data_IF_655598459157
#
_entry.id   IF_655598459157
#
_cell.length_a   1.000
_cell.length_b   1.000
_cell.length_c   1.000
_cell.angle_alpha   90.00
_cell.angle_beta   90.00
_cell.angle_gamma   90.00
#
_symmetry.space_group_name_H-M   'P 1'
#
loop_
_entity.id
_entity.type
_entity.pdbx_description
1 polymer ?
#
# COMPACT_ATOMS: atom_id res chain seq x y z
N UNK A 1 19.41 -16.81 12.21
CA UNK A 1 18.62 -15.18 12.35
C UNK A 1 17.42 -16.00 11.77
N UNK A 2 15.99 -15.65 12.40
CA UNK A 2 14.86 -15.71 11.57
C UNK A 2 14.60 -14.80 10.53
N UNK A 3 15.40 -15.30 9.24
CA UNK A 3 14.98 -13.92 7.87
C UNK A 3 13.69 -14.51 7.64
N UNK A 4 13.35 -13.02 6.88
CA UNK A 4 12.30 -12.86 6.04
C UNK A 4 12.29 -12.97 4.42
N UNK A 5 12.09 -13.51 4.15
CA UNK A 5 12.09 -13.67 2.42
C UNK A 5 12.46 -12.21 2.18
N UNK A 6 13.01 -12.10 0.90
CA UNK A 6 13.41 -10.84 0.58
C UNK A 6 12.33 -10.15 0.06
N UNK A 7 11.32 -11.07 -0.71
CA UNK A 7 9.79 -10.26 -1.35
C UNK A 7 8.76 -10.29 0.09
N UNK A 8 9.13 -11.03 0.72
CA UNK A 8 8.15 -10.68 1.97
C UNK A 8 8.49 -9.10 2.57
N UNK A 9 10.07 -9.12 2.62
CA UNK A 9 10.05 -7.56 2.96
C UNK A 9 9.73 -6.36 2.25
N UNK A 10 9.79 -6.64 0.80
CA UNK A 10 9.42 -5.96 -0.08
C UNK A 10 8.31 -5.86 -0.14
N UNK A 11 7.28 -6.71 0.36
CA UNK A 11 6.00 -6.34 0.44
C UNK A 11 5.34 -5.77 1.85
N UNK A 12 6.13 -5.86 2.36
CA UNK A 12 5.67 -5.48 3.77
C UNK A 12 6.17 -4.23 4.48
N UNK A 13 7.40 -3.37 3.77
CA UNK A 13 7.51 -2.14 3.46
C UNK A 13 6.81 -1.47 2.85
N UNK A 14 6.70 -1.94 1.64
CA UNK A 14 5.16 -1.51 0.62
C UNK A 14 4.13 -1.65 1.32
N UNK A 15 3.16 -2.38 1.76
CA UNK A 15 2.43 -1.72 2.49
C UNK A 15 2.46 -0.92 3.48
N UNK A 16 3.17 -0.52 4.14
CA UNK A 16 4.06 0.58 4.77
C UNK A 16 3.80 1.87 4.46
N UNK A 17 4.83 2.00 3.15
CA UNK A 17 4.73 3.20 2.57
C UNK A 17 3.26 3.51 2.12
N UNK A 18 2.83 2.40 1.22
CA UNK A 18 1.82 2.26 0.51
C UNK A 18 -0.12 1.61 1.00
N UNK A 19 -0.64 2.27 1.71
CA UNK A 19 -1.79 2.10 2.67
C UNK A 19 -2.77 0.95 1.51
N UNK A 20 -2.40 0.67 0.85
CA UNK A 20 -3.41 -0.47 -0.03
C UNK A 20 -3.80 -1.55 0.67
N UNK A 21 -5.05 -1.96 0.26
CA UNK A 21 -5.54 -3.56 0.78
C UNK A 21 -4.66 -4.46 1.00
N UNK A 22 -4.34 -5.38 2.06
CA UNK A 22 -3.40 -6.63 1.96
C UNK A 22 -3.49 -7.41 0.78
N UNK A 23 -4.68 -7.67 0.26
CA UNK A 23 -5.00 -8.64 -0.59
C UNK A 23 -4.74 -8.01 -1.83
N UNK A 24 -5.34 -7.08 -2.42
CA UNK A 24 -5.14 -5.97 -3.55
C UNK A 24 -3.71 -5.58 -4.14
N UNK A 25 -2.43 -5.24 -2.59
CA UNK A 25 -1.44 -5.49 -3.02
C UNK A 25 -0.56 -6.95 -3.28
N UNK A 26 -1.41 -7.81 -2.63
CA UNK A 26 -0.55 -9.24 -2.92
C UNK A 26 -1.03 -9.47 -4.38
N UNK A 27 -2.30 -9.50 -5.12
CA UNK A 27 -2.68 -9.26 -6.26
C UNK A 27 -2.00 -8.38 -7.57
N UNK A 28 -1.20 -7.48 -7.23
CA UNK A 28 -0.35 -6.72 -7.80
C UNK A 28 0.01 -6.99 -8.94
N UNK A 29 -0.22 -6.59 -10.43
CA UNK A 29 0.73 -6.55 -11.39
C UNK A 29 1.41 -5.29 -12.14
N UNK A 30 2.54 -5.79 -12.70
CA UNK A 30 3.29 -4.27 -13.47
C UNK A 30 2.36 -3.32 -13.97
N UNK A 31 1.30 -4.24 -15.01
CA UNK A 31 0.82 -3.49 -15.68
C UNK A 31 -0.42 -2.10 -15.04
N UNK A 32 0.06 -2.26 -13.59
CA UNK A 32 -1.32 -1.42 -13.01
C UNK A 32 -0.70 -0.58 -12.22
N UNK A 33 0.91 -0.79 -12.66
CA UNK A 33 1.80 0.24 -12.29
C UNK A 33 1.92 1.21 -13.28
N UNK A 34 1.89 2.63 -13.09
CA UNK A 34 2.40 3.64 -13.95
C UNK A 34 3.23 4.82 -13.41
N UNK A 35 4.53 4.13 -13.76
CA UNK A 35 5.98 4.65 -12.72
C UNK A 35 6.01 6.47 -13.17
N UNK A 36 5.61 6.53 -14.98
CA UNK A 36 5.88 8.07 -14.87
C UNK A 36 5.15 8.92 -14.69
N UNK A 37 3.75 8.65 -14.42
CA UNK A 37 2.72 9.06 -13.14
C UNK A 37 2.39 9.25 -11.73
N UNK A 38 3.78 8.60 -11.24
CA UNK A 38 3.95 7.63 -10.17
C UNK A 38 2.47 7.40 -9.19
N UNK A 39 1.70 6.40 -10.32
CA UNK A 39 0.12 5.89 -9.74
C UNK A 39 0.19 4.54 -9.98
N UNK A 40 -0.75 3.90 -8.89
CA UNK A 40 -1.22 2.73 -9.02
C UNK A 40 -2.42 2.24 -9.71
N UNK A 41 -2.78 2.20 -10.29
CA UNK A 41 -4.07 2.22 -11.12
C UNK A 41 -4.72 0.90 -11.06
N UNK A 42 -6.06 0.42 -10.10
CA UNK A 42 -6.68 -0.66 -9.66
C UNK A 42 -8.15 -0.38 -10.52
N UNK A 43 -8.60 -1.43 -11.54
CA UNK A 43 -9.68 -1.36 -12.21
C UNK A 43 -10.79 -1.75 -10.72
N UNK A 44 -12.39 -1.87 -11.31
CA UNK A 44 -13.35 -1.77 -10.56
C UNK A 44 -12.93 -3.83 -10.21
N UNK A 45 -12.64 -4.36 -10.84
CA UNK A 45 -12.40 -5.81 -11.04
C UNK A 45 -11.57 -6.29 -10.03
N UNK A 46 -10.55 -5.31 -9.69
CA UNK A 46 -9.33 -5.43 -8.55
C UNK A 46 -9.42 -5.19 -7.51
N UNK A 47 -10.38 -4.05 -7.37
CA UNK A 47 -10.64 -4.12 -6.12
C UNK A 47 -11.84 -4.40 -4.96
N UNK A 48 -11.62 -4.92 -3.72
CA UNK A 48 -12.26 -5.02 -2.95
C UNK A 48 -13.80 -4.70 -2.40
N UNK A 49 -14.05 -3.35 -2.74
CA UNK A 49 -15.61 -2.58 -3.43
C UNK A 49 -15.71 -2.17 -4.72
N UNK A 50 -15.40 -3.02 -5.48
CA UNK A 50 -15.90 -3.30 -7.18
C UNK A 50 -15.66 -1.65 -7.73
N UNK A 51 -14.65 -0.76 -7.07
CA UNK A 51 -14.73 0.63 -7.74
C UNK A 51 -13.33 0.75 -8.19
N UNK A 52 -12.84 1.30 -9.26
CA UNK A 52 -11.64 1.58 -9.74
C UNK A 52 -10.94 2.69 -8.69
N UNK A 53 -9.80 2.73 -8.71
CA UNK A 53 -8.79 3.57 -7.23
C UNK A 53 -7.33 3.71 -8.31
N UNK A 54 -7.54 5.05 -8.07
CA UNK A 54 -5.89 5.72 -8.47
C UNK A 54 -5.70 5.83 -7.12
N UNK A 55 -4.14 5.48 -7.05
CA UNK A 55 -3.07 5.43 -5.56
C UNK A 55 -2.25 5.95 -5.93
N UNK A 56 -1.49 7.34 -5.60
CA UNK A 56 -0.28 7.52 -5.89
C UNK A 56 0.66 7.27 -4.96
N UNK A 57 1.81 6.83 -5.76
CA UNK A 57 2.91 6.45 -5.17
C UNK A 57 3.93 7.75 -4.97
N UNK A 58 5.17 7.38 -4.07
CA UNK A 58 5.35 8.35 -3.79
C UNK A 58 7.68 7.98 -4.29
N UNK A 59 8.25 8.77 -4.14
CA UNK A 59 9.69 8.27 -3.98
C UNK A 59 9.84 6.84 -3.29
N UNK A 60 9.77 7.13 -1.77
CA UNK A 60 9.96 5.32 -1.46
C UNK A 60 9.21 3.96 -2.06
N UNK A 61 7.98 4.55 -2.58
CA UNK A 61 7.01 3.63 -3.05
C UNK A 61 7.56 2.72 -4.86
N UNK A 62 8.29 4.02 -4.53
CA UNK A 62 9.02 3.63 -6.29
C UNK A 62 10.05 2.81 -5.85
N UNK A 63 11.20 3.21 -5.11
CA UNK A 63 12.64 2.40 -4.50
C UNK A 63 11.91 1.41 -4.28
N UNK A 64 11.28 1.01 -3.41
CA UNK A 64 10.40 -0.52 -3.25
C UNK A 64 10.25 -1.14 -4.74
N UNK A 65 9.43 -0.63 -5.27
CA UNK A 65 9.09 -1.59 -6.92
C UNK A 65 9.86 -1.67 -7.56
N UNK A 66 11.44 -0.62 -7.74
CA UNK A 66 12.43 -0.84 -8.68
C UNK A 66 13.39 -2.02 -8.22
N UNK A 67 13.71 -2.15 -6.66
CA UNK A 67 13.77 -3.48 -6.27
C UNK A 67 13.08 -5.04 -6.30
N UNK A 68 11.66 -4.49 -6.46
CA UNK A 68 10.75 -5.72 -7.17
C UNK A 68 11.15 -6.20 -7.95
N UNK A 69 10.99 -5.31 -9.08
CA UNK A 69 11.14 -5.33 -10.11
C UNK A 69 12.59 -6.51 -10.87
N UNK A 70 13.49 -6.43 -9.75
CA UNK A 70 14.55 -7.39 -10.31
C UNK A 70 14.34 -8.76 -10.35
N UNK A 71 13.29 -9.09 -9.90
CA UNK A 71 12.28 -10.63 -9.97
C UNK A 71 11.90 -11.18 -11.02
N UNK A 72 11.69 -9.91 -12.14
CA UNK A 72 10.90 -10.51 -13.34
C UNK A 72 9.50 -11.09 -13.42
N UNK A 73 9.07 -11.03 -12.02
CA UNK A 73 8.05 -12.01 -12.11
C UNK A 73 6.71 -11.46 -12.67
N UNK A 74 5.45 -11.99 -12.83
CA UNK A 74 3.69 -11.69 -13.33
C UNK A 74 3.28 -10.65 -12.46
N UNK A 75 3.43 -10.79 -11.25
CA UNK A 75 3.12 -10.30 -10.23
C UNK A 75 4.19 -9.44 -9.88
N UNK A 76 3.75 -7.77 -9.34
CA UNK A 76 5.10 -7.03 -8.26
C UNK A 76 6.01 -7.81 -6.99
N UNK A 77 4.46 -8.77 -6.11
CA UNK A 77 5.04 -9.67 -5.19
C UNK A 77 4.71 -10.78 -5.37
N UNK A 78 6.14 -12.15 -5.76
CA UNK A 78 5.56 -13.11 -6.22
C UNK A 78 5.87 -13.64 -4.75
N UNK A 79 4.43 -13.40 -3.89
CA UNK A 79 4.61 -14.40 -2.46
C UNK A 79 4.06 -15.90 -1.90
N UNK A 80 3.72 -16.35 -3.04
CA UNK A 80 3.97 -18.06 -3.36
C UNK A 80 4.87 -18.39 -3.89
N UNK A 81 5.54 -19.68 -3.97
CA UNK A 81 6.32 -20.64 -4.10
C UNK A 81 6.10 -20.79 -5.85
N UNK A 82 4.66 -21.21 -6.10
CA UNK A 82 4.46 -21.32 -7.20
C UNK A 82 4.25 -20.12 -8.24
N UNK A 83 4.77 -19.68 -9.20
CA UNK A 83 4.99 -18.95 -10.03
C UNK A 83 3.62 -18.50 -10.51
N UNK A 84 3.46 -17.22 -10.57
CA UNK A 84 1.74 -17.08 -10.69
C UNK A 84 0.51 -17.18 -9.98
N UNK A 85 0.76 -18.49 -9.02
CA UNK A 85 -0.18 -18.70 -7.99
C UNK A 85 -0.04 -17.45 -6.73
N UNK A 86 -1.96 -17.44 -6.25
CA UNK A 86 -1.52 -16.09 -5.43
C UNK A 86 -1.49 -16.69 -4.07
N UNK A 87 -0.88 -15.70 -3.33
CA UNK A 87 -0.91 -15.76 -1.65
C UNK A 87 -1.93 -16.70 -0.75
N UNK A 88 -1.65 -17.74 -0.18
CA UNK A 88 -2.34 -18.68 0.69
C UNK A 88 -1.30 -18.98 1.89
N UNK A 89 -0.20 -18.57 2.24
CA UNK A 89 0.38 -19.03 3.50
C UNK A 89 0.23 -17.96 4.05
N UNK A 90 -0.33 -17.00 4.84
CA UNK A 90 -1.25 -16.04 5.49
C UNK A 90 -0.65 -16.01 6.77
N UNK A 91 -0.87 -17.10 7.39
CA UNK A 91 -0.41 -18.02 8.52
C UNK A 91 1.15 -17.77 8.86
N UNK A 92 2.09 -18.42 8.14
CA UNK A 92 2.99 -18.48 8.17
C UNK A 92 4.05 -17.19 7.77
N UNK A 93 3.24 -16.41 7.11
CA UNK A 93 3.88 -14.86 6.78
C UNK A 93 3.56 -13.92 8.28
N UNK A 94 2.50 -14.34 8.84
CA UNK A 94 1.96 -13.55 9.86
C UNK A 94 2.82 -13.85 11.05
N UNK A 95 3.28 -15.42 11.59
CA UNK A 95 3.87 -15.44 12.76
C UNK A 95 5.33 -15.52 12.38
N UNK A 96 5.83 -15.16 11.26
CA UNK A 96 7.38 -14.55 11.26
C UNK A 96 7.71 -13.23 10.99
N UNK A 97 6.51 -12.45 10.99
CA UNK A 97 6.87 -11.02 11.09
C UNK A 97 6.28 -10.65 12.52
N UNK A 98 5.67 -11.41 13.42
CA UNK A 98 5.33 -11.37 14.81
C UNK A 98 7.16 -12.06 15.49
N UNK A 99 7.06 -12.68 15.26
CA UNK A 99 8.81 -13.31 15.90
C UNK A 99 10.33 -12.59 15.47
N UNK A 100 9.98 -12.07 14.16
CA UNK A 100 10.98 -10.92 14.12
C UNK A 100 10.51 -9.41 14.88
N UNK A 101 9.35 -8.87 14.63
CA UNK A 101 9.10 -7.60 15.38
C UNK A 101 9.15 -7.46 16.75
N UNK A 102 8.38 -8.83 17.42
CA UNK A 102 8.43 -9.06 18.46
C UNK A 102 6.98 -8.59 18.92
N UNK A 103 5.87 -8.15 18.12
CA UNK A 103 4.73 -7.24 17.83
C UNK A 103 3.76 -8.23 17.72
N UNK A 104 3.10 -9.60 18.83
CA UNK A 104 2.81 -10.46 18.93
C UNK A 104 1.17 -10.28 18.48
N UNK A 105 0.54 -9.24 18.13
CA UNK A 105 -0.82 -9.33 18.16
C UNK A 105 -0.83 -8.49 16.57
N UNK A 106 0.36 -8.26 16.08
CA UNK A 106 0.34 -7.95 14.43
C UNK A 106 -0.59 -8.43 13.61
N UNK A 107 -1.17 -7.80 12.55
CA UNK A 107 -2.20 -8.28 11.64
C UNK A 107 -1.67 -6.86 10.45
N UNK A 108 -2.37 -7.46 9.27
CA UNK A 108 -2.18 -6.40 8.40
C UNK A 108 -3.00 -5.13 8.10
N UNK A 109 -3.82 -5.56 8.91
CA UNK A 109 -4.85 -4.57 8.65
C UNK A 109 -4.27 -3.41 9.83
N UNK A 110 -3.80 -3.60 10.82
CA UNK A 110 -2.91 -2.59 11.66
C UNK A 110 -2.33 -1.39 10.86
N UNK A 111 -1.20 -2.00 9.72
CA UNK A 111 -0.85 -1.18 9.08
C UNK A 111 -1.85 0.35 8.68
N UNK A 112 -2.46 -0.55 8.11
CA UNK A 112 -3.62 0.66 7.31
C UNK A 112 -4.28 1.23 8.59
N UNK A 113 -4.58 0.87 9.56
CA UNK A 113 -4.71 2.30 10.60
C UNK A 113 -3.23 2.76 11.04
N UNK A 114 -2.80 2.35 11.53
CA UNK A 114 -1.48 3.26 11.58
C UNK A 114 -0.97 4.46 10.45
N UNK A 115 -1.81 4.02 9.15
CA UNK A 115 -1.07 5.36 8.28
C UNK A 115 -2.51 6.31 8.46
N UNK A 116 -3.58 5.88 8.71
CA UNK A 116 -5.14 6.51 9.09
C UNK A 116 -4.27 7.85 10.49
N UNK A 117 -4.15 6.69 11.49
CA UNK A 117 -4.01 7.34 12.60
C UNK A 117 -2.89 8.68 12.84
N UNK A 118 -1.70 8.39 12.33
CA UNK A 118 -0.34 8.98 12.14
C UNK A 118 -0.36 10.03 11.35
N UNK A 119 -1.35 9.75 9.63
CA UNK A 119 -1.28 11.20 9.30
C UNK A 119 -2.30 12.22 9.97
N UNK A 120 -3.38 11.54 10.19
CA UNK A 120 -4.49 12.51 11.08
C UNK A 120 -3.45 13.17 12.60
N UNK A 121 -2.61 12.54 13.47
CA UNK A 121 -2.10 13.45 14.26
C UNK A 121 -0.75 14.00 13.84
N UNK A 122 -0.34 13.52 12.66
CA UNK A 122 0.93 14.59 12.58
C UNK A 122 0.57 15.56 11.28
N UNK A 123 -0.26 15.59 10.45
CA UNK A 123 -0.90 16.68 9.20
C UNK A 123 -2.05 17.42 9.58
N UNK A 124 -2.36 18.71 8.89
CA UNK A 124 -3.73 19.64 9.06
C UNK A 124 -4.79 18.65 7.85
N UNK A 125 -4.13 17.70 7.17
CA UNK A 125 -5.24 17.19 6.28
C UNK A 125 -6.32 16.54 6.90
N UNK A 126 -7.86 16.77 5.92
CA UNK A 126 -9.39 16.53 6.54
C UNK A 126 -9.56 14.86 6.09
N UNK A 127 -10.01 14.01 7.48
CA UNK A 127 -9.78 12.73 7.60
C UNK A 127 -10.61 12.20 6.37
N UNK A 128 -11.48 12.55 5.69
CA UNK A 128 -12.51 12.70 4.08
C UNK A 128 -11.64 12.23 3.29
N UNK A 129 -10.20 13.61 3.02
CA UNK A 129 -8.95 12.81 2.04
C UNK A 129 -8.34 11.65 2.95
N UNK A 130 -7.73 11.15 3.53
CA UNK A 130 -7.42 10.27 4.38
C UNK A 130 -7.77 8.91 4.09
N UNK A 131 -9.07 9.03 4.55
CA UNK A 131 -9.94 7.68 4.42
C UNK A 131 -10.23 7.61 3.15
N UNK A 132 -10.22 8.24 2.09
CA UNK A 132 -10.04 7.93 0.41
C UNK A 132 -9.32 7.49 -0.34
N UNK A 133 -7.76 7.65 0.80
CA UNK A 133 -6.45 6.74 -0.13
C UNK A 133 -6.70 5.50 0.92
N UNK A 134 -7.64 4.91 1.72
CA UNK A 134 -8.26 3.71 2.47
C UNK A 134 -8.55 2.83 1.06
N UNK A 135 -9.44 3.35 0.57
CA UNK A 135 -10.80 3.03 -0.43
C UNK A 135 -12.09 2.21 0.22
N UNK A 136 -12.14 3.11 1.43
CA UNK A 136 -13.28 2.64 2.41
C UNK A 136 -14.66 2.54 1.19
N UNK A 137 -15.65 1.38 1.48
CA UNK A 137 -16.85 1.88 1.40
C UNK A 137 -17.83 2.96 1.60
N UNK A 138 -17.39 3.71 2.43
CA UNK A 138 -18.23 4.81 2.72
C UNK A 138 -17.42 5.82 1.58
N UNK A 139 -16.36 5.55 0.95
CA UNK A 139 -16.08 7.00 0.04
C UNK A 139 -16.99 6.20 -1.02
N UNK A 140 -17.41 4.73 -1.64
CA UNK A 140 -18.08 4.32 -2.24
C UNK A 140 -19.58 4.93 -2.17
N UNK A 141 -20.49 5.24 -1.05
CA UNK A 141 -21.87 5.62 -1.23
C UNK A 141 -22.54 6.68 -2.00
N UNK A 142 -21.96 7.10 -3.32
CA UNK A 142 -22.16 7.81 -4.22
C UNK A 142 -21.73 7.64 -5.77
N UNK A 143 -23.13 7.49 -6.51
CA UNK A 143 -23.50 6.97 -7.56
C UNK A 143 -22.83 7.12 -8.89
N UNK A 144 -22.34 6.60 -9.51
CA UNK A 144 -21.89 7.47 -11.26
C UNK A 144 -20.76 7.78 -11.67
N UNK A 145 -20.75 8.94 -13.11
CA UNK A 145 -20.37 10.02 -13.45
C UNK A 145 -19.61 10.79 -12.41
N UNK A 146 -20.27 11.34 -10.87
CA UNK A 146 -19.95 12.49 -9.84
C UNK A 146 -18.64 11.97 -9.42
N UNK A 147 -18.63 10.05 -8.99
CA UNK A 147 -17.74 9.47 -8.65
C UNK A 147 -16.31 9.14 -9.19
N UNK A 148 -16.21 10.04 -10.69
CA UNK A 148 -15.02 9.41 -11.50
C UNK A 148 -14.34 11.31 -11.26
N UNK A 149 -15.18 12.05 -11.03
CA UNK A 149 -15.17 13.73 -11.48
C UNK A 149 -14.63 13.93 -9.88
N UNK A 150 -15.13 13.26 -9.06
CA UNK A 150 -14.48 13.90 -7.42
C UNK A 150 -13.04 12.76 -7.00
N UNK A 151 -13.40 11.45 -8.22
CA UNK A 151 -11.54 10.97 -7.37
C UNK A 151 -11.01 11.77 -8.47
N UNK A 152 -11.43 12.15 -9.26
CA UNK A 152 -10.22 13.06 -10.36
C UNK A 152 -9.60 14.66 -9.23
N UNK A 153 -10.67 15.13 -9.07
CA UNK A 153 -10.61 16.55 -8.36
C UNK A 153 -9.93 15.85 -6.47
N UNK A 154 -9.80 14.85 -6.48
CA UNK A 154 -9.11 14.91 -4.93
C UNK A 154 -7.87 14.10 -5.05
N UNK A 155 -7.30 13.90 -6.29
CA UNK A 155 -6.35 13.48 -6.37
C UNK A 155 -4.67 13.78 -6.62
N UNK A 156 -4.70 15.09 -6.71
CA UNK A 156 -3.68 16.47 -6.39
C UNK A 156 -3.51 16.43 -4.60
N UNK A 157 -4.63 16.26 -3.92
CA UNK A 157 -4.82 16.52 -2.20
C UNK A 157 -4.30 14.73 -2.04
N UNK A 158 -4.72 13.89 -2.46
CA UNK A 158 -4.21 12.52 -1.87
C UNK A 158 -2.58 12.60 -2.44
N UNK A 159 -2.23 13.25 -3.65
CA UNK A 159 -0.59 13.37 -3.65
C UNK A 159 -0.17 14.05 -2.55
N UNK A 160 -0.71 14.91 -1.65
CA UNK A 160 0.09 15.88 -0.52
C UNK A 160 0.05 15.07 0.53
N UNK A 161 -1.09 14.32 0.65
CA UNK A 161 -0.91 13.65 2.04
C UNK A 161 -0.55 12.02 1.73
N UNK A 162 0.03 11.46 0.57
CA UNK A 162 0.91 10.23 -0.04
C UNK A 162 2.34 11.29 0.58
N UNK A 163 2.60 12.17 0.12
CA UNK A 163 4.51 12.92 -0.01
C UNK A 163 4.13 13.25 1.54
N UNK A 164 3.37 13.36 2.39
CA UNK A 164 3.45 14.22 3.93
C UNK A 164 4.05 12.55 4.52
N UNK A 165 3.44 11.35 4.30
CA UNK A 165 3.08 10.41 4.50
C UNK A 165 4.37 9.78 4.31
N UNK A 166 4.87 10.07 3.26
CA UNK A 166 6.54 9.54 2.72
C UNK A 166 7.55 10.32 3.61
N UNK A 167 7.60 11.39 3.95
CA UNK A 167 8.43 12.19 4.38
C UNK A 167 8.15 12.08 6.02
N UNK A 168 7.44 11.88 6.30
CA UNK A 168 7.72 11.01 7.82
C UNK A 168 7.95 10.04 8.12
N UNK A 169 7.54 8.47 6.95
CA UNK A 169 8.09 7.59 7.29
C UNK A 169 10.07 8.06 7.19
N UNK A 170 10.37 8.78 6.22
CA UNK A 170 11.76 9.11 5.53
C UNK A 170 12.38 9.78 7.01
N UNK A 171 11.79 10.40 7.70
CA UNK A 171 12.04 10.86 9.07
C UNK A 171 12.43 10.31 10.16
N UNK A 172 11.91 9.08 10.27
CA UNK A 172 11.82 8.00 11.69
C UNK A 172 13.07 6.73 10.83
N UNK A 173 13.27 6.51 9.67
CA UNK A 173 14.44 5.36 8.73
C UNK A 173 15.02 6.52 9.31
N UNK A 174 15.64 7.54 9.18
CA UNK A 174 16.83 8.51 9.14
C UNK A 174 16.58 8.63 10.71
N UNK A 175 16.32 8.62 11.68
CA UNK A 175 16.26 8.71 12.76
C UNK A 175 16.96 7.44 13.77
N UNK A 176 16.20 5.84 12.80
CA UNK A 176 16.85 4.99 13.51
C UNK A 176 17.99 4.54 13.16
N UNK A 177 18.92 5.06 11.68
CA UNK A 177 20.25 5.12 11.45
C UNK A 177 21.21 5.41 11.80
N UNK A 178 20.88 6.47 12.57
CA UNK A 178 21.91 7.34 13.26
C UNK A 178 21.84 6.90 14.77
#
# INVERSE_FOLDING_TARGET
>A
AIDLKPVYCNYLRFLIAVPLRSGETAELTWSQIDMDRMEIRLSAADTKNSTAFTMPITGLAKAILEDAEQAKTARVFQLSNMADAPMTAWTHFHDRVRAISGIGDFSRHDLRRTFSTLVGEHSDFNDDVIDSLLNHKQSATRSGVMRHYQNAKRLPKRREVMQAWADYLDHIIKANKA
#
